data_IF_778157437170
#
_entry.id   IF_778157437170
#
_cell.length_a   1.000
_cell.length_b   1.000
_cell.length_c   1.000
_cell.angle_alpha   90.00
_cell.angle_beta   90.00
_cell.angle_gamma   90.00
#
_symmetry.space_group_name_H-M   'P 1'
#
loop_
_entity.id
_entity.type
_entity.pdbx_description
1 polymer ?
#
# COMPACT_ATOMS: atom_id res chain seq x y z
N UNK A 1 20.81 -32.48 -21.55
CA UNK A 1 21.09 -31.58 -20.27
C UNK A 1 20.53 -30.10 -20.65
N UNK A 2 20.72 -29.58 -22.07
CA UNK A 2 20.76 -27.95 -22.47
C UNK A 2 19.37 -27.90 -21.66
N UNK A 3 18.41 -28.41 -22.33
CA UNK A 3 16.70 -28.52 -22.16
C UNK A 3 16.83 -28.41 -20.38
N UNK A 4 17.01 -28.56 -19.40
CA UNK A 4 16.93 -28.91 -18.06
C UNK A 4 17.55 -27.51 -17.60
N UNK A 5 18.77 -27.16 -18.08
CA UNK A 5 19.76 -26.36 -17.41
C UNK A 5 18.64 -24.89 -17.76
N UNK A 6 18.29 -24.93 -19.14
CA UNK A 6 17.35 -24.02 -19.33
C UNK A 6 16.01 -23.83 -18.45
N UNK A 7 14.77 -25.32 -18.01
CA UNK A 7 14.21 -25.43 -17.71
C UNK A 7 14.23 -24.79 -16.00
N UNK A 8 15.55 -25.37 -15.61
CA UNK A 8 16.00 -24.90 -14.16
C UNK A 8 15.97 -22.67 -13.99
N UNK A 9 16.89 -22.29 -14.85
CA UNK A 9 16.89 -20.82 -14.96
C UNK A 9 15.57 -20.52 -15.30
N UNK A 10 14.63 -21.00 -16.03
CA UNK A 10 13.35 -20.26 -16.60
C UNK A 10 12.68 -20.80 -14.47
N UNK A 11 12.34 -21.29 -14.28
CA UNK A 11 11.87 -22.02 -12.80
C UNK A 11 12.35 -20.96 -11.92
N UNK A 12 13.13 -21.03 -11.74
CA UNK A 12 14.04 -19.86 -10.65
C UNK A 12 13.68 -18.38 -11.16
N UNK A 13 14.21 -18.00 -12.48
CA UNK A 13 12.87 -16.42 -12.81
C UNK A 13 11.82 -16.22 -12.11
N UNK A 14 10.86 -17.26 -12.70
CA UNK A 14 9.26 -17.39 -12.66
C UNK A 14 8.99 -17.49 -11.21
N UNK A 15 9.50 -18.00 -10.14
CA UNK A 15 9.40 -18.15 -8.46
C UNK A 15 10.23 -16.98 -7.70
N UNK A 16 10.96 -16.31 -8.42
CA UNK A 16 11.00 -15.19 -7.81
C UNK A 16 10.32 -14.24 -8.26
N UNK A 17 9.78 -13.94 -9.46
CA UNK A 17 8.91 -13.11 -10.31
C UNK A 17 7.56 -13.33 -9.23
N UNK A 18 6.96 -14.40 -9.10
CA UNK A 18 5.74 -14.38 -8.32
C UNK A 18 5.55 -14.44 -7.33
N UNK A 19 6.91 -14.37 -5.88
CA UNK A 19 7.25 -14.45 -4.66
C UNK A 19 7.64 -12.50 -4.39
N UNK A 20 8.77 -12.18 -5.42
CA UNK A 20 9.14 -10.80 -5.19
C UNK A 20 8.19 -9.60 -5.83
N UNK A 21 7.40 -9.81 -6.73
CA UNK A 21 6.68 -8.92 -7.80
C UNK A 21 5.20 -9.22 -7.52
N UNK A 22 4.86 -10.30 -7.89
CA UNK A 22 3.48 -10.33 -8.67
C UNK A 22 2.53 -10.62 -6.75
N UNK A 23 3.02 -11.52 -5.94
CA UNK A 23 2.32 -11.49 -4.66
C UNK A 23 2.42 -10.25 -3.64
N UNK A 24 3.39 -9.70 -3.40
CA UNK A 24 3.14 -8.26 -2.91
C UNK A 24 2.54 -7.33 -3.78
N UNK A 25 2.49 -6.74 -4.86
CA UNK A 25 1.45 -6.37 -5.33
C UNK A 25 -0.02 -6.83 -5.09
N UNK A 26 -0.25 -8.20 -5.23
CA UNK A 26 -1.71 -8.38 -5.15
C UNK A 26 -2.06 -8.51 -3.84
N UNK A 27 -1.38 -8.48 -3.19
CA UNK A 27 -1.85 -9.28 -1.17
C UNK A 27 -1.31 -7.86 -0.29
N UNK A 28 -0.11 -6.69 -0.52
CA UNK A 28 0.11 -6.04 -0.07
C UNK A 28 -0.54 -4.75 -0.01
N UNK A 29 -0.70 -4.11 -1.14
CA UNK A 29 -1.56 -3.51 -1.66
C UNK A 29 -2.44 -3.12 -0.79
N UNK A 30 -1.83 -1.69 -0.16
CA UNK A 30 -3.05 -1.26 1.53
C UNK A 30 -4.31 -0.76 0.10
N UNK A 31 -5.27 -1.17 0.99
CA UNK A 31 -6.47 -0.67 0.91
C UNK A 31 -6.35 0.57 1.51
N UNK A 32 -7.33 1.97 1.26
CA UNK A 32 -7.03 3.28 2.50
C UNK A 32 -8.01 2.74 3.67
N UNK A 33 -8.82 3.51 4.40
CA UNK A 33 -9.81 3.58 5.39
C UNK A 33 -11.05 3.40 4.41
N UNK A 34 -11.58 2.37 4.77
CA UNK A 34 -12.75 1.64 3.36
C UNK A 34 -13.95 2.56 3.95
N UNK A 35 -14.22 4.08 3.97
CA UNK A 35 -15.41 4.42 4.69
C UNK A 35 -14.72 6.25 4.26
N UNK A 36 -15.49 7.02 3.25
CA UNK A 36 -15.41 8.44 3.49
C UNK A 36 -16.04 9.06 5.01
N UNK A 37 -15.09 9.91 5.04
CA UNK A 37 -15.84 10.59 6.59
C UNK A 37 -17.14 10.89 6.34
N UNK A 38 -18.55 11.14 6.38
CA UNK A 38 -19.47 12.19 6.50
C UNK A 38 -18.97 13.64 6.95
N UNK A 39 -18.45 14.05 5.52
CA UNK A 39 -18.21 15.69 5.57
C UNK A 39 -19.56 16.06 5.35
N UNK A 40 -19.92 17.17 5.58
CA UNK A 40 -21.34 17.15 5.29
C UNK A 40 -21.21 18.71 4.54
N UNK A 41 -21.95 18.52 3.21
CA UNK A 41 -22.11 19.91 2.23
C UNK A 41 -22.32 20.62 2.68
N UNK A 42 -22.27 22.31 2.74
CA UNK A 42 -22.58 22.89 3.62
C UNK A 42 -22.94 24.38 2.20
N UNK A 43 -22.34 24.43 0.94
CA UNK A 43 -22.59 25.54 0.19
C UNK A 43 -21.99 25.03 -0.77
N UNK A 44 -22.90 25.50 -1.95
CA UNK A 44 -21.87 25.75 -3.26
C UNK A 44 -21.84 27.11 -3.93
N UNK A 45 -21.27 27.05 -4.55
CA UNK A 45 -21.21 28.90 -5.27
C UNK A 45 -20.55 28.50 -6.37
N UNK A 46 -21.11 29.25 -7.49
CA UNK A 46 -19.85 29.17 -9.11
C UNK A 46 -19.73 30.67 -8.52
N UNK A 47 -18.30 30.89 -8.50
CA UNK A 47 -17.59 32.18 -8.83
C UNK A 47 -16.74 32.31 -9.78
N UNK A 48 -16.84 33.09 -10.58
CA UNK A 48 -16.18 33.42 -11.86
C UNK A 48 -16.32 32.17 -12.73
N UNK A 49 -17.00 31.49 -12.99
CA UNK A 49 -17.09 30.11 -13.88
C UNK A 49 -16.55 29.20 -13.09
N UNK A 50 -15.55 29.21 -11.64
CA UNK A 50 -15.21 28.26 -10.69
C UNK A 50 -16.24 27.90 -9.99
N UNK A 51 -17.19 26.20 -10.11
CA UNK A 51 -17.52 25.75 -8.62
C UNK A 51 -17.13 25.24 -7.89
N UNK A 52 -17.28 25.90 -6.61
CA UNK A 52 -16.99 25.76 -4.95
C UNK A 52 -17.94 25.43 -4.11
N UNK A 53 -17.55 23.96 -3.75
CA UNK A 53 -18.29 23.25 -3.00
C UNK A 53 -17.76 23.68 -1.18
N UNK A 54 -18.28 23.95 -0.29
CA UNK A 54 -17.58 23.77 0.92
C UNK A 54 -18.48 23.07 1.60
N UNK A 55 -17.12 21.82 2.48
CA UNK A 55 -17.88 21.31 2.99
C UNK A 55 -17.75 21.37 4.58
N UNK A 56 -17.87 21.44 5.64
CA UNK A 56 -17.65 20.59 7.25
C UNK A 56 -17.19 19.38 7.62
N UNK A 57 -15.85 19.83 8.16
CA UNK A 57 -14.96 18.39 8.53
C UNK A 57 -15.66 17.63 9.66
N UNK A 58 -15.61 16.18 9.87
CA UNK A 58 -15.92 15.95 11.05
C UNK A 58 -15.61 16.60 12.32
N UNK A 59 -15.87 16.23 13.34
CA UNK A 59 -16.20 16.99 14.70
C UNK A 59 -14.77 16.74 15.30
N UNK A 60 -13.78 15.85 15.10
CA UNK A 60 -12.45 15.81 15.63
C UNK A 60 -11.62 16.75 14.55
N UNK A 61 -11.26 16.15 12.92
CA UNK A 61 -10.63 17.22 12.31
C UNK A 61 -11.22 19.04 12.53
N UNK A 62 -12.44 19.22 13.05
CA UNK A 62 -13.00 20.20 12.93
C UNK A 62 -12.52 21.48 14.21
N UNK A 63 -11.46 20.78 14.74
CA UNK A 63 -11.13 20.87 15.82
C UNK A 63 -9.77 22.21 15.47
N UNK A 64 -9.29 21.28 14.51
CA UNK A 64 -8.19 22.34 13.88
C UNK A 64 -8.29 23.13 12.07
N UNK A 65 -9.58 22.21 11.35
CA UNK A 65 -9.82 22.90 10.16
C UNK A 65 -11.29 23.10 10.59
N UNK A 66 -11.36 24.33 10.76
CA UNK A 66 -13.19 25.07 10.43
C UNK A 66 -13.94 24.55 8.80
N UNK A 67 -13.37 24.71 8.05
CA UNK A 67 -13.87 24.17 6.74
C UNK A 67 -12.72 24.00 5.73
N UNK A 68 -13.72 23.14 4.68
CA UNK A 68 -12.60 23.16 3.53
C UNK A 68 -13.59 23.41 1.99
N UNK A 69 -12.73 23.93 0.95
CA UNK A 69 -13.79 23.98 -0.43
C UNK A 69 -13.03 23.88 -1.58
N UNK A 70 -13.40 22.48 -2.10
CA UNK A 70 -13.02 21.73 -3.09
C UNK A 70 -13.87 22.59 -4.15
N UNK A 71 -12.73 23.22 -5.28
CA UNK A 71 -12.88 24.18 -6.57
C UNK A 71 -12.64 23.59 -7.39
N UNK A 72 -13.87 23.58 -8.51
CA UNK A 72 -13.95 23.21 -9.66
C UNK A 72 -13.44 24.44 -11.11
N UNK A 73 -12.36 24.09 -11.75
CA UNK A 73 -12.18 25.02 -12.77
C UNK A 73 -12.35 23.93 -14.40
N UNK A 74 -12.59 24.96 -15.19
CA UNK A 74 -12.93 24.14 -16.61
C UNK A 74 -11.19 23.24 -16.36
N UNK A 75 -10.50 23.25 -16.29
CA UNK A 75 -9.07 21.84 -16.30
C UNK A 75 -8.62 21.30 -15.21
N UNK A 76 -8.43 22.39 -13.67
CA UNK A 76 -8.23 22.04 -12.64
C UNK A 76 -9.48 22.06 -11.25
N UNK A 77 -8.53 20.87 -10.86
CA UNK A 77 -9.54 20.65 -8.94
C UNK A 77 -8.47 21.05 -8.53
N UNK A 78 -8.95 21.78 -7.29
CA UNK A 78 -8.09 21.77 -6.24
C UNK A 78 -8.96 22.00 -4.77
N UNK A 79 -7.75 22.01 -3.60
CA UNK A 79 -8.71 21.99 -2.25
C UNK A 79 -8.21 22.93 -1.65
N UNK A 80 -8.87 23.83 -0.69
CA UNK A 80 -8.58 25.02 -0.35
C UNK A 80 -8.94 24.67 1.40
N UNK A 81 -8.67 24.95 2.26
CA UNK A 81 -9.18 24.58 3.70
C UNK A 81 -8.60 26.00 4.67
N UNK A 82 -9.46 26.44 5.56
CA UNK A 82 -9.85 27.67 6.39
C UNK A 82 -9.31 26.84 7.84
N UNK A 83 -8.23 27.02 8.52
CA UNK A 83 -7.75 26.92 9.60
C UNK A 83 -8.29 27.36 10.73
N UNK A 84 -8.29 27.09 11.98
CA UNK A 84 -8.57 27.55 13.13
C UNK A 84 -7.24 28.66 13.78
N UNK A 85 -8.19 29.42 14.59
CA UNK A 85 -7.24 31.35 14.46
C UNK A 85 -6.12 30.89 15.76
N UNK A 86 -5.87 30.02 16.39
CA UNK A 86 -4.57 29.65 17.18
C UNK A 86 -3.56 28.87 16.32
N UNK A 87 -3.88 27.92 15.54
CA UNK A 87 -3.16 27.12 14.87
C UNK A 87 -2.02 27.38 14.27
N UNK A 88 -0.72 27.39 14.78
CA UNK A 88 -0.01 27.43 14.05
C UNK A 88 1.18 26.34 13.18
N UNK A 89 1.02 24.80 12.89
CA UNK A 89 1.74 24.04 12.18
C UNK A 89 0.32 23.32 12.19
N UNK A 90 0.48 22.32 10.94
CA UNK A 90 -0.87 20.91 10.55
C UNK A 90 0.06 20.57 9.55
N UNK A 91 -0.07 19.34 9.94
CA UNK A 91 0.05 18.15 9.42
C UNK A 91 -1.18 17.36 8.74
N UNK A 92 -1.24 17.41 7.31
CA UNK A 92 -2.97 16.52 7.55
C UNK A 92 -2.20 15.87 5.91
N UNK A 93 -2.97 14.82 5.62
CA UNK A 93 -3.79 14.12 4.55
C UNK A 93 -4.63 14.10 4.01
N UNK A 94 -4.78 14.47 2.60
CA UNK A 94 -6.05 14.61 1.84
C UNK A 94 -6.36 13.28 1.27
N UNK A 95 -7.33 12.24 1.60
CA UNK A 95 -7.77 10.98 0.74
C UNK A 95 -8.59 11.31 -0.77
N UNK A 96 -8.05 11.51 -1.60
CA UNK A 96 -8.69 11.74 -2.79
C UNK A 96 -9.47 10.58 -3.08
N UNK A 97 -11.08 10.72 -3.44
CA UNK A 97 -11.43 9.49 -4.02
C UNK A 97 -11.86 9.54 -5.27
N UNK A 98 -11.87 9.05 -5.78
CA UNK A 98 -12.88 8.95 -7.53
C UNK A 98 -14.35 8.70 -7.87
N UNK A 99 -15.13 8.62 -8.51
CA UNK A 99 -15.85 8.19 -8.67
C UNK A 99 -15.92 6.76 -8.38
N UNK A 100 -17.19 5.98 -8.00
CA UNK A 100 -17.50 4.70 -7.09
C UNK A 100 -16.54 4.04 -5.98
N UNK A 101 -16.29 5.00 -5.01
CA UNK A 101 -15.38 5.23 -3.62
C UNK A 101 -14.01 4.50 -4.05
N UNK A 102 -13.23 4.52 -4.91
CA UNK A 102 -12.15 4.20 -4.93
C UNK A 102 -11.42 5.57 -4.83
N UNK A 103 -10.41 5.37 -3.91
CA UNK A 103 -8.93 5.87 -3.21
C UNK A 103 -8.48 6.29 -4.82
N UNK A 104 -8.22 7.42 -5.39
CA UNK A 104 -6.84 7.80 -6.21
C UNK A 104 -6.07 7.99 -6.11
N UNK A 105 -5.72 8.99 -4.87
CA UNK A 105 -4.15 9.43 -4.39
C UNK A 105 -4.36 9.46 -3.05
N UNK A 106 -3.64 9.87 -2.05
CA UNK A 106 -3.26 10.45 -0.58
C UNK A 106 -2.12 11.94 -0.73
N UNK A 107 -2.60 12.72 -0.40
CA UNK A 107 -1.39 13.43 -0.35
C UNK A 107 -1.27 14.06 1.28
N UNK A 108 -0.05 14.18 1.49
CA UNK A 108 0.59 14.66 2.85
C UNK A 108 0.42 16.03 2.42
N UNK A 109 0.59 16.84 3.10
CA UNK A 109 0.54 18.40 3.04
C UNK A 109 1.15 18.89 5.06
N UNK A 110 2.21 19.03 4.58
CA UNK A 110 2.26 19.80 6.22
C UNK A 110 2.85 21.49 6.09
N UNK A 111 1.95 22.08 6.51
CA UNK A 111 1.71 23.81 6.56
C UNK A 111 2.35 24.48 7.54
N UNK A 112 3.33 25.60 7.69
CA UNK A 112 3.07 26.14 8.76
C UNK A 112 2.05 27.15 8.34
N UNK A 113 1.12 27.80 9.74
CA UNK A 113 -0.37 28.41 9.47
C UNK A 113 0.32 30.10 9.16
N UNK A 114 -0.26 30.62 8.00
CA UNK A 114 0.32 31.97 7.62
C UNK A 114 -1.08 32.59 8.65
N UNK A 115 -0.50 33.38 8.29
CA UNK A 115 -1.58 34.82 9.22
C UNK A 115 -3.08 34.88 8.68
N UNK A 116 -2.95 34.45 7.28
CA UNK A 116 -4.13 34.65 6.70
C UNK A 116 -5.73 32.98 6.68
N UNK A 117 -4.83 32.32 7.85
CA UNK A 117 -5.10 31.28 8.21
C UNK A 117 -5.83 30.31 7.31
N UNK A 118 -5.50 30.06 5.29
CA UNK A 118 -6.02 29.85 4.86
C UNK A 118 -4.96 28.76 4.30
N UNK A 119 -5.04 27.78 3.91
CA UNK A 119 -4.09 26.72 3.30
C UNK A 119 -3.53 27.14 1.96
N UNK A 120 -2.72 26.79 1.26
CA UNK A 120 -2.25 27.07 -0.09
C UNK A 120 -2.87 26.24 -0.88
N UNK A 121 -3.76 26.43 -2.36
CA UNK A 121 -4.16 25.82 -3.41
C UNK A 121 -3.62 24.22 -3.82
N UNK A 122 -4.22 23.10 -2.76
CA UNK A 122 -3.55 21.67 -2.93
C UNK A 122 -4.17 21.48 -4.39
N UNK A 123 -3.48 21.24 -5.57
CA UNK A 123 -4.00 20.46 -6.23
C UNK A 123 -4.42 18.93 -7.01
N UNK A 124 -5.46 19.02 -7.02
CA UNK A 124 -6.57 17.44 -6.99
C UNK A 124 -6.24 16.48 -8.79
N UNK A 125 -6.19 15.37 -8.42
CA UNK A 125 -6.31 14.98 -9.81
C UNK A 125 -7.79 15.06 -10.42
N UNK A 126 -7.84 15.19 -11.81
CA UNK A 126 -9.11 15.55 -12.49
C UNK A 126 -10.17 14.59 -12.32
N UNK A 127 -9.89 13.19 -11.89
CA UNK A 127 -11.20 12.26 -11.78
C UNK A 127 -11.35 12.51 -10.10
N UNK A 128 -11.20 13.31 -9.36
CA UNK A 128 -11.45 13.38 -7.77
C UNK A 128 -13.25 13.77 -7.89
N UNK A 129 -13.81 12.65 -7.22
CA UNK A 129 -15.55 12.91 -6.71
C UNK A 129 -16.17 13.67 -5.75
N UNK A 130 -14.59 13.33 -4.62
CA UNK A 130 -15.22 14.14 -3.08
C UNK A 130 -13.41 14.04 -2.42
N UNK A 131 -13.57 14.76 -1.48
CA UNK A 131 -12.36 14.52 -0.62
C UNK A 131 -12.48 14.30 0.68
N UNK A 132 -11.52 13.51 1.44
CA UNK A 132 -11.60 13.33 3.23
C UNK A 132 -10.06 13.93 3.56
N UNK A 133 -10.66 14.74 4.77
CA UNK A 133 -9.38 15.31 5.09
C UNK A 133 -9.01 14.89 6.97
N UNK A 134 -7.77 14.41 6.93
CA UNK A 134 -7.14 13.70 8.42
C UNK A 134 -6.16 14.16 8.52
N UNK A 135 -5.96 15.16 10.00
CA UNK A 135 -5.12 15.89 10.66
C UNK A 135 -4.25 14.78 11.59
N UNK A 136 -2.91 14.72 10.99
CA UNK A 136 -1.86 13.97 11.97
C UNK A 136 -1.09 14.37 12.36
N UNK A 137 -1.23 15.62 12.69
CA UNK A 137 0.04 16.53 13.65
C UNK A 137 -0.62 18.21 13.63
N UNK A 138 -1.25 18.35 15.13
CA UNK A 138 -1.39 20.01 14.77
C UNK A 138 -0.69 20.32 16.45
N UNK A 139 0.18 21.58 16.23
CA UNK A 139 0.67 22.32 17.47
C UNK A 139 1.18 21.29 18.64
N UNK A 140 2.50 20.57 18.12
CA UNK A 140 2.36 19.37 19.18
C UNK A 140 1.81 17.86 19.65
N UNK A 141 0.40 18.13 19.01
CA UNK A 141 -0.36 17.08 19.32
C UNK A 141 -0.25 16.16 18.09
N UNK A 142 0.23 15.48 18.14
CA UNK A 142 0.17 14.11 17.25
C UNK A 142 -0.95 13.29 17.03
N UNK A 143 -1.83 12.94 16.16
CA UNK A 143 -3.28 11.95 16.13
C UNK A 143 -2.51 10.68 15.31
N UNK A 144 -2.95 9.49 16.23
CA UNK A 144 -2.68 8.53 15.33
C UNK A 144 -4.31 7.95 14.14
N UNK A 145 -3.74 9.09 13.04
CA UNK A 145 -4.76 9.03 11.86
C UNK A 145 -4.37 7.85 10.86
N UNK A 146 -4.57 6.51 11.26
CA UNK A 146 -3.87 5.79 10.12
C UNK A 146 -4.13 5.96 8.41
N UNK A 147 -3.75 7.21 7.83
CA UNK A 147 -4.33 7.28 6.46
C UNK A 147 -3.39 6.48 5.80
N UNK A 148 -2.14 5.71 6.18
CA UNK A 148 -1.19 4.69 5.72
C UNK A 148 -1.62 3.48 5.84
N UNK A 149 -2.48 2.81 5.00
CA UNK A 149 -3.50 1.69 5.59
C UNK A 149 -2.26 0.42 5.57
N UNK A 150 -2.40 -0.12 7.00
CA UNK A 150 -1.72 -1.36 6.88
C UNK A 150 -2.57 -2.26 6.27
N UNK A 151 -1.60 -3.65 5.34
CA UNK A 151 -2.38 -4.67 4.85
C UNK A 151 -3.41 -5.23 5.96
N UNK A 152 -4.04 -5.72 6.31
CA UNK A 152 -5.11 -6.45 7.10
C UNK A 152 -4.40 -7.63 7.66
N UNK A 153 -4.02 -8.01 8.86
CA UNK A 153 -3.25 -9.16 9.23
C UNK A 153 -3.78 -10.41 8.78
N UNK A 154 -5.00 -10.87 8.29
CA UNK A 154 -5.41 -11.83 7.18
C UNK A 154 -4.74 -11.86 6.22
N UNK A 155 -4.63 -10.80 5.14
CA UNK A 155 -4.22 -10.71 3.84
C UNK A 155 -2.77 -10.85 4.08
N UNK A 156 -1.86 -10.36 5.42
CA UNK A 156 -0.61 -10.66 5.58
C UNK A 156 -0.26 -11.98 6.13
N UNK A 157 -1.06 -12.74 6.40
CA UNK A 157 -1.29 -14.49 6.87
C UNK A 157 -1.36 -14.94 5.29
N UNK A 158 -2.41 -14.60 4.56
CA UNK A 158 -2.59 -15.26 3.21
C UNK A 158 -1.02 -14.88 2.04
N UNK A 159 -0.38 -14.05 2.23
CA UNK A 159 0.84 -13.60 1.60
C UNK A 159 2.16 -14.95 2.12
N UNK A 160 1.92 -14.72 3.06
CA UNK A 160 3.19 -15.53 3.73
C UNK A 160 2.84 -17.04 3.42
N UNK A 161 1.17 -17.35 3.74
CA UNK A 161 1.01 -18.85 2.83
C UNK A 161 1.09 -19.27 1.68
N UNK A 162 1.25 -18.14 1.01
CA UNK A 162 1.29 -18.45 -0.64
C UNK A 162 2.63 -18.20 -0.67
N UNK A 163 3.54 -17.61 -0.72
CA UNK A 163 4.83 -17.61 -0.64
C UNK A 163 5.84 -18.69 -0.13
N UNK A 164 5.24 -19.33 1.05
CA UNK A 164 5.76 -20.82 1.42
C UNK A 164 5.64 -21.83 0.63
N UNK A 165 4.08 -21.85 0.05
CA UNK A 165 3.82 -22.84 -0.79
C UNK A 165 4.42 -22.62 -2.09
N UNK A 166 4.96 -21.41 -2.59
CA UNK A 166 5.31 -21.01 -4.13
C UNK A 166 7.02 -21.69 -3.28
N UNK A 167 7.63 -21.69 -2.34
CA UNK A 167 9.14 -22.01 -1.86
C UNK A 167 9.16 -23.68 -2.26
N UNK A 168 8.12 -23.70 -1.49
CA UNK A 168 8.03 -25.52 -1.18
C UNK A 168 8.09 -26.14 -2.63
N UNK A 169 7.14 -25.67 -3.87
CA UNK A 169 7.06 -26.56 -4.92
C UNK A 169 8.29 -26.18 -6.17
N UNK A 170 8.75 -24.79 -5.38
CA UNK A 170 10.18 -24.31 -6.17
C UNK A 170 11.55 -25.17 -6.13
N UNK A 171 11.42 -25.68 -4.68
CA UNK A 171 12.63 -26.67 -4.06
C UNK A 171 12.11 -27.86 -4.94
N UNK A 172 11.14 -28.80 -4.94
CA UNK A 172 10.68 -30.06 -5.76
C UNK A 172 11.31 -29.78 -7.47
N UNK A 173 11.18 -28.29 -7.66
CA UNK A 173 11.28 -28.03 -9.39
C UNK A 173 12.84 -27.96 -9.48
N UNK A 174 13.71 -27.38 -8.99
CA UNK A 174 15.00 -27.37 -8.69
C UNK A 174 15.44 -28.77 -8.53
N UNK A 175 14.97 -29.58 -7.50
CA UNK A 175 15.56 -30.87 -7.35
C UNK A 175 15.09 -31.42 -8.65
N UNK A 176 14.22 -31.69 -9.02
CA UNK A 176 13.81 -32.43 -10.86
C UNK A 176 14.56 -32.22 -11.38
N UNK A 177 15.16 -30.34 -11.37
CA UNK A 177 15.87 -30.52 -12.81
C UNK A 177 17.32 -30.76 -12.46
N UNK A 178 18.05 -30.61 -10.94
CA UNK A 178 19.14 -31.24 -10.53
C UNK A 178 19.31 -32.72 -10.82
N UNK A 179 18.16 -33.39 -10.82
CA UNK A 179 17.96 -35.17 -11.16
C UNK A 179 18.29 -34.82 -12.50
N UNK A 180 18.12 -34.48 -13.49
CA UNK A 180 18.37 -34.70 -14.80
C UNK A 180 19.37 -34.01 -15.12
N UNK A 181 20.06 -33.10 -14.28
CA UNK A 181 21.41 -32.65 -15.14
C UNK A 181 22.33 -33.83 -14.22
N UNK A 182 22.41 -34.09 -13.03
CA UNK A 182 23.87 -34.66 -12.27
C UNK A 182 23.80 -36.27 -12.15
N UNK A 183 22.11 -36.39 -11.57
CA UNK A 183 22.17 -38.03 -11.68
C UNK A 183 21.76 -38.88 -12.44
N UNK A 184 21.64 -38.77 -13.81
CA UNK A 184 21.93 -39.55 -15.10
C UNK A 184 21.44 -41.02 -14.73
N UNK A 185 21.54 -42.07 -15.35
CA UNK A 185 20.44 -43.06 -14.52
C UNK A 185 20.45 -43.18 -13.65
N UNK A 186 20.85 -42.70 -12.30
CA UNK A 186 20.17 -43.04 -11.03
C UNK A 186 19.18 -41.57 -10.67
N UNK A 187 18.76 -41.08 -11.77
CA UNK A 187 17.91 -39.91 -11.40
C UNK A 187 16.77 -40.51 -11.01
N UNK A 188 15.84 -42.24 -10.96
CA UNK A 188 14.99 -41.94 -10.31
C UNK A 188 15.12 -42.49 -8.59
N UNK A 189 15.81 -43.37 -8.77
CA UNK A 189 16.61 -43.10 -7.55
C UNK A 189 16.67 -42.14 -6.54
N UNK A 190 17.67 -40.88 -6.74
CA UNK A 190 17.54 -39.56 -6.67
C UNK A 190 16.51 -39.03 -5.92
N UNK A 191 15.42 -38.78 -7.38
CA UNK A 191 13.73 -38.39 -7.08
C UNK A 191 12.73 -39.32 -5.98
N UNK A 192 13.36 -40.56 -5.69
CA UNK A 192 12.28 -41.26 -5.00
C UNK A 192 13.22 -41.40 -3.60
N UNK A 193 14.18 -41.28 -3.43
CA UNK A 193 15.28 -41.07 -1.92
C UNK A 193 14.44 -40.35 -1.29
N UNK A 194 14.23 -41.02 -0.07
CA UNK A 194 13.37 -40.59 0.94
C UNK A 194 14.29 -39.67 1.85
N UNK A 195 15.26 -39.95 1.82
CA UNK A 195 16.70 -39.03 2.73
C UNK A 195 16.33 -38.20 2.29
N UNK A 196 16.71 -37.82 0.88
CA UNK A 196 17.04 -36.59 0.02
C UNK A 196 15.70 -35.85 -0.04
N UNK A 197 14.51 -36.75 0.14
CA UNK A 197 13.37 -35.45 -0.20
C UNK A 197 13.07 -35.15 1.85
N UNK A 198 13.56 -35.63 2.84
CA UNK A 198 13.72 -34.92 3.78
C UNK A 198 14.78 -33.50 3.67
N UNK A 199 16.22 -33.52 2.90
CA UNK A 199 16.88 -33.14 2.97
C UNK A 199 16.26 -31.59 2.29
N UNK A 200 15.54 -31.86 1.21
CA UNK A 200 15.19 -30.70 0.30
C UNK A 200 14.09 -30.03 1.63
N UNK A 201 13.28 -30.73 2.12
CA UNK A 201 11.93 -30.15 3.02
C UNK A 201 12.79 -29.54 3.73
N UNK A 202 13.75 -30.02 4.60
CA UNK A 202 14.59 -28.87 5.51
C UNK A 202 15.59 -27.74 4.95
N UNK A 203 15.80 -27.61 3.78
CA UNK A 203 16.11 -26.90 2.66
C UNK A 203 14.92 -25.71 2.46
N UNK A 204 14.08 -26.14 2.09
CA UNK A 204 13.04 -25.23 1.80
C UNK A 204 12.09 -24.50 3.45
N UNK A 205 12.13 -25.36 4.01
CA UNK A 205 11.55 -24.54 5.88
C UNK A 205 12.66 -23.45 6.21
N UNK A 206 14.00 -23.50 5.93
CA UNK A 206 15.10 -22.71 6.25
C UNK A 206 14.47 -21.38 5.72
N UNK A 207 14.87 -22.00 3.82
CA UNK A 207 14.64 -20.54 2.80
C UNK A 207 12.99 -19.60 3.21
N UNK A 208 12.11 -20.84 3.48
CA UNK A 208 10.81 -20.04 4.14
C UNK A 208 10.81 -19.10 5.27
N UNK A 209 11.46 -19.90 6.07
CA UNK A 209 11.66 -18.99 7.60
C UNK A 209 12.52 -17.40 7.25
N UNK A 210 13.82 -17.93 6.33
CA UNK A 210 14.70 -16.24 5.79
C UNK A 210 13.36 -15.80 5.25
N UNK A 211 12.62 -16.04 4.57
CA UNK A 211 11.65 -15.11 3.33
C UNK A 211 10.47 -14.41 4.34
N UNK A 212 10.49 -15.33 5.52
CA UNK A 212 9.17 -14.60 6.44
C UNK A 212 9.79 -13.59 7.09
N UNK A 213 11.55 -13.83 7.49
CA UNK A 213 11.93 -12.59 8.31
C UNK A 213 12.34 -12.04 7.25
N UNK A 214 12.82 -11.67 6.43
CA UNK A 214 12.85 -10.44 5.37
C UNK A 214 11.73 -9.50 5.47
N UNK A 215 10.60 -10.33 4.86
CA UNK A 215 9.36 -9.67 4.79
C UNK A 215 8.73 -8.84 5.93
N UNK A 216 8.94 -9.53 6.70
CA UNK A 216 8.91 -8.99 8.29
C UNK A 216 9.52 -7.86 8.10
N UNK A 217 10.55 -7.76 8.69
CA UNK A 217 11.75 -6.39 8.44
C UNK A 217 10.79 -5.79 7.33
N UNK A 218 10.60 -5.74 6.28
CA UNK A 218 10.37 -5.17 5.61
C UNK A 218 9.23 -4.58 5.61
N UNK A 219 7.87 -5.36 5.79
CA UNK A 219 6.92 -4.71 6.59
C UNK A 219 6.91 -3.82 7.83
N UNK A 220 7.79 -3.87 8.61
CA UNK A 220 7.70 -3.08 9.88
C UNK A 220 8.71 -1.97 9.68
N UNK A 221 9.39 -1.81 8.26
CA UNK A 221 10.07 -0.64 7.94
C UNK A 221 8.65 0.41 6.87
N UNK A 222 8.42 -0.82 6.85
CA UNK A 222 7.01 0.29 5.55
C UNK A 222 6.03 1.29 7.16
N UNK A 223 6.27 0.49 8.03
CA UNK A 223 5.44 1.33 9.20
C UNK A 223 5.58 2.02 9.77
N UNK A 224 7.19 2.24 9.82
CA UNK A 224 7.55 3.52 9.91
C UNK A 224 8.01 4.68 9.43
N UNK A 225 7.58 4.54 7.89
CA UNK A 225 7.69 5.83 7.14
C UNK A 225 6.24 6.18 6.91
#
# INVERSE_FOLDING_TARGET
MLPWILMLIASIVFFVAIVAIILPRMTLKGSYADQPLNDRGIKKENINGEWSFVFEPELKTRKFIKQYALIKSKTDKYAVLNFVDDLNYINYDIVVYGKENRVLTVINVKERVKVTRVSEKIALPTETAYVTILVNEADDKTFDNVVINRPKGKIVGLYFLLSTIAIFIESFCVKICLSFIFAGVFRESYLLDSYGNYVTMGLAVIISVIHVLITLISVRKRKNH
#
